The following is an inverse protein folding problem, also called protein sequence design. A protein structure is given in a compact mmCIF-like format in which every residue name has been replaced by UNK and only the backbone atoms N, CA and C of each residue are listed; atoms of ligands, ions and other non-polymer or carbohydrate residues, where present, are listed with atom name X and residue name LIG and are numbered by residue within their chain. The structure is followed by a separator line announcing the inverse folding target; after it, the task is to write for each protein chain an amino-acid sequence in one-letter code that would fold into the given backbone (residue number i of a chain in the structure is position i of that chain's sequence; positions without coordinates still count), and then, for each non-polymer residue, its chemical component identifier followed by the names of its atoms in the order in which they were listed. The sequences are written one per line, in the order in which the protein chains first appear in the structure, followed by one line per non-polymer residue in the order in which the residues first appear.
data_IF_206635476971
#
_entry.id   IF_206635476971
#
_cell.length_a   1.000
_cell.length_b   1.000
_cell.length_c   1.000
_cell.angle_alpha   90.00
_cell.angle_beta   90.00
_cell.angle_gamma   90.00
#
_symmetry.space_group_name_H-M   'P 1'
#
loop_
_entity.id
_entity.type
_entity.pdbx_description
1 polymer ?
#
# COMPACT_ATOMS: atom_id res chain seq x y z
N UNK A 1 3.22 5.95 -35.76
CA UNK A 1 3.71 7.17 -34.72
C UNK A 1 4.93 6.25 -33.90
N UNK A 2 5.82 7.19 -33.69
CA UNK A 2 6.76 6.78 -32.75
C UNK A 2 7.17 7.52 -31.71
N UNK A 3 7.11 7.53 -30.18
CA UNK A 3 7.51 8.08 -29.52
C UNK A 3 8.71 7.94 -29.16
N UNK A 4 9.56 9.41 -29.42
CA UNK A 4 11.24 9.30 -29.26
C UNK A 4 11.88 9.52 -27.93
N UNK A 5 11.00 10.47 -27.15
CA UNK A 5 11.59 10.92 -25.97
C UNK A 5 9.90 11.05 -25.09
N UNK A 6 9.89 10.54 -23.94
CA UNK A 6 8.54 11.16 -22.88
C UNK A 6 9.65 11.44 -21.41
N UNK A 7 9.82 13.02 -21.24
CA UNK A 7 10.42 13.63 -20.29
C UNK A 7 9.74 14.06 -18.85
N UNK A 8 9.35 12.79 -17.87
CA UNK A 8 8.73 13.67 -16.55
C UNK A 8 9.85 14.36 -15.94
N UNK A 9 9.46 15.64 -15.52
CA UNK A 9 10.95 16.39 -15.17
C UNK A 9 10.05 16.75 -13.63
N UNK A 10 9.29 17.33 -13.28
CA UNK A 10 8.95 17.72 -11.82
C UNK A 10 7.36 16.73 -11.22
N UNK A 11 7.79 15.78 -10.74
CA UNK A 11 6.62 14.75 -10.41
C UNK A 11 6.44 15.03 -8.87
N UNK A 12 5.61 15.12 -8.27
CA UNK A 12 5.01 16.12 -6.74
C UNK A 12 3.96 14.86 -6.44
N UNK A 13 3.92 14.05 -5.16
CA UNK A 13 3.07 13.92 -4.52
C UNK A 13 2.66 14.85 -2.96
N UNK A 14 1.27 15.32 -3.29
CA UNK A 14 0.65 15.73 -1.87
C UNK A 14 -0.61 15.38 -1.78
N UNK A 15 -0.62 15.56 -0.11
CA UNK A 15 -1.45 15.19 0.44
C UNK A 15 -2.67 16.42 0.76
N UNK A 16 -3.92 15.93 0.55
CA UNK A 16 -4.93 16.80 0.68
C UNK A 16 -6.01 16.21 1.57
N UNK A 17 -6.22 16.64 2.85
CA UNK A 17 -7.12 16.43 3.78
C UNK A 17 -8.93 16.18 3.56
N UNK A 18 -9.30 15.15 3.63
CA UNK A 18 -10.34 14.85 2.91
C UNK A 18 -11.01 14.99 1.16
N UNK A 19 -9.56 14.75 0.43
CA UNK A 19 -10.01 14.98 -1.04
C UNK A 19 -9.14 14.31 -1.62
N UNK A 20 -7.76 13.32 -0.68
CA UNK A 20 -7.32 12.59 -1.01
C UNK A 20 -5.98 12.66 -1.42
N UNK A 21 -4.82 11.68 -2.44
CA UNK A 21 -3.83 12.52 -2.71
C UNK A 21 -3.95 12.82 -4.25
N UNK A 22 -3.01 13.92 -4.17
CA UNK A 22 -3.04 14.93 -5.41
C UNK A 22 -1.45 14.41 -6.37
N UNK A 23 -1.21 14.08 -7.29
CA UNK A 23 -0.35 13.93 -7.72
C UNK A 23 -0.33 14.90 -9.53
N UNK A 24 0.82 15.94 -9.10
CA UNK A 24 1.06 16.94 -10.27
C UNK A 24 2.50 16.84 -10.92
N UNK A 25 2.56 16.47 -12.16
CA UNK A 25 3.21 16.79 -13.20
C UNK A 25 3.58 18.11 -14.09
N UNK A 26 4.64 19.12 -14.13
CA UNK A 26 5.19 19.74 -14.47
C UNK A 26 6.18 19.71 -14.95
N UNK A 27 6.06 21.10 -16.32
CA UNK A 27 7.17 20.86 -17.66
C UNK A 27 7.58 19.98 -18.10
N UNK A 28 6.70 19.24 -18.58
CA UNK A 28 7.14 17.43 -19.15
C UNK A 28 7.47 18.09 -20.38
N UNK A 29 7.94 17.36 -21.65
CA UNK A 29 8.32 17.29 -22.48
C UNK A 29 8.34 15.91 -23.40
N UNK A 30 7.42 15.90 -24.38
CA UNK A 30 7.15 14.79 -24.96
C UNK A 30 7.64 15.22 -26.56
N UNK A 31 8.45 13.95 -27.82
CA UNK A 31 8.26 14.15 -28.92
C UNK A 31 8.28 12.93 -29.66
N UNK A 32 7.35 13.36 -30.93
CA UNK A 32 6.85 12.10 -30.95
C UNK A 32 7.04 12.42 -32.72
N UNK A 33 7.55 10.63 -33.31
CA UNK A 33 7.68 10.73 -35.23
C UNK A 33 6.37 10.31 -35.75
N UNK A 34 6.33 10.11 -36.86
CA UNK A 34 4.92 9.66 -37.66
C UNK A 34 5.24 9.86 -39.21
N UNK A 35 4.47 9.02 -39.96
CA UNK A 35 4.50 8.71 -41.45
C UNK A 35 2.83 9.33 -41.54
N UNK A 36 2.70 10.40 -42.62
CA UNK A 36 1.20 10.42 -42.88
C UNK A 36 1.22 10.39 -44.67
N UNK A 37 0.23 10.21 -45.13
CA UNK A 37 -0.54 9.79 -46.25
C UNK A 37 -1.52 10.55 -46.58
N UNK A 38 -1.77 10.82 -47.79
CA UNK A 38 -3.33 11.54 -48.12
C UNK A 38 -3.33 11.13 -49.95
N UNK A 39 -4.33 10.68 -49.74
CA UNK A 39 -4.87 10.06 -51.12
C UNK A 39 -6.17 10.81 -51.82
N UNK A 40 -6.03 12.09 -52.49
CA UNK A 40 -6.85 12.65 -52.95
C UNK A 40 -7.33 12.19 -54.50
N UNK A 41 -8.35 11.69 -55.08
CA UNK A 41 -8.27 11.17 -56.28
C UNK A 41 -7.28 10.41 -57.31
N UNK A 42 -6.81 10.79 -57.67
CA UNK A 42 -5.12 10.25 -58.34
C UNK A 42 -3.88 10.71 -57.85
N UNK A 43 -4.17 11.29 -56.86
CA UNK A 43 -2.65 12.15 -56.07
C UNK A 43 -2.54 11.62 -54.85
N UNK A 44 -1.57 10.72 -54.70
CA UNK A 44 -0.78 10.13 -53.00
C UNK A 44 0.19 11.34 -52.74
N UNK A 45 -0.20 11.84 -51.71
CA UNK A 45 1.27 12.54 -51.01
C UNK A 45 1.22 11.23 -49.67
N UNK A 46 2.18 11.67 -49.36
CA UNK A 46 3.34 11.13 -48.25
C UNK A 46 4.40 11.72 -47.46
N UNK A 47 4.31 11.34 -46.42
CA UNK A 47 5.62 11.91 -45.85
C UNK A 47 5.80 11.76 -44.27
N UNK A 48 6.56 12.08 -43.82
CA UNK A 48 6.91 12.45 -42.54
C UNK A 48 7.18 13.65 -41.79
N UNK A 49 6.19 13.39 -40.32
CA UNK A 49 6.20 14.33 -39.24
C UNK A 49 6.90 14.03 -38.01
N UNK A 50 7.23 15.15 -37.45
CA UNK A 50 8.14 15.41 -36.06
C UNK A 50 6.96 16.64 -35.24
N UNK A 51 6.34 15.74 -34.10
CA UNK A 51 5.84 16.61 -32.85
C UNK A 51 6.45 16.51 -31.45
N UNK A 52 6.60 18.01 -31.21
CA UNK A 52 7.38 17.89 -29.83
C UNK A 52 6.23 18.78 -28.86
N UNK A 53 5.88 18.42 -28.41
CA UNK A 53 5.27 19.09 -26.72
C UNK A 53 5.56 19.25 -25.39
N UNK A 54 5.87 20.65 -25.08
CA UNK A 54 7.32 21.32 -24.29
C UNK A 54 6.01 22.30 -22.96
N UNK A 55 6.17 22.16 -22.21
CA UNK A 55 5.48 22.82 -20.63
C UNK A 55 4.34 21.96 -20.48
N UNK A 56 4.04 20.82 -20.72
CA UNK A 56 2.78 19.90 -20.65
C UNK A 56 3.10 20.11 -18.83
N UNK A 57 1.68 20.10 -18.23
CA UNK A 57 1.07 20.01 -16.52
C UNK A 57 0.04 18.86 -16.32
N UNK A 58 0.36 18.01 -15.51
CA UNK A 58 -0.85 17.06 -15.33
C UNK A 58 -1.29 17.14 -13.77
N UNK A 59 -2.52 17.14 -13.09
CA UNK A 59 -2.81 17.21 -12.31
C UNK A 59 -4.14 16.04 -12.15
N UNK A 60 -3.38 15.35 -10.99
CA UNK A 60 -4.45 13.99 -10.71
C UNK A 60 -4.72 14.17 -9.34
N UNK A 61 -6.04 13.60 -9.24
CA UNK A 61 -6.71 13.66 -7.42
C UNK A 61 -7.05 12.16 -7.69
N UNK A 62 -6.25 11.50 -6.81
CA UNK A 62 -6.92 9.90 -6.34
C UNK A 62 -7.51 10.02 -4.92
N UNK A 63 -8.64 9.35 -4.97
CA UNK A 63 -9.04 8.81 -3.66
C UNK A 63 -8.40 7.19 -3.51
N UNK A 64 -8.41 6.98 -2.21
CA UNK A 64 -8.30 5.74 -1.88
C UNK A 64 -9.53 5.38 -0.98
N UNK A 65 -10.01 4.08 -0.78
CA UNK A 65 -11.09 3.62 -0.41
C UNK A 65 -10.82 1.77 -0.05
N UNK A 66 -11.63 1.10 0.34
CA UNK A 66 -11.54 -0.11 0.66
C UNK A 66 -12.86 -1.22 -0.26
N UNK A 67 -13.04 -2.18 -0.78
CA UNK A 67 -13.88 -2.97 -0.82
C UNK A 67 -14.39 -3.61 0.24
N UNK A 68 -15.30 -4.38 -0.60
CA UNK A 68 -16.35 -4.83 0.59
C UNK A 68 -15.57 -6.30 1.36
N UNK A 69 -14.28 -6.68 0.55
CA UNK A 69 -13.61 -7.41 1.62
C UNK A 69 -12.18 -7.33 1.91
N UNK A 70 -12.30 -5.72 2.25
CA UNK A 70 -11.48 -5.05 3.42
C UNK A 70 -10.28 -4.77 2.18
N UNK A 71 -10.25 -4.94 1.01
CA UNK A 71 -8.95 -4.79 0.19
C UNK A 71 -9.22 -3.04 -0.26
N UNK A 72 -7.41 -2.41 -0.72
CA UNK A 72 -7.70 -1.11 -0.44
C UNK A 72 -8.01 -1.24 -2.30
N UNK A 73 -8.80 0.07 -2.93
CA UNK A 73 -8.99 0.49 -3.91
C UNK A 73 -8.38 1.68 -4.42
N UNK A 74 -8.53 2.13 -5.35
CA UNK A 74 -7.55 3.40 -5.59
C UNK A 74 -8.66 4.10 -7.29
N UNK A 75 -9.13 5.44 -6.69
CA UNK A 75 -9.62 5.79 -8.28
C UNK A 75 -9.27 7.12 -8.68
N UNK A 76 -9.17 7.59 -9.65
CA UNK A 76 -9.10 8.97 -10.68
C UNK A 76 -10.48 9.57 -10.35
N UNK A 77 -10.45 10.76 -9.32
CA UNK A 77 -11.44 11.83 -9.16
C UNK A 77 -11.01 12.78 -10.05
N UNK A 78 -10.29 13.38 -10.25
CA UNK A 78 -10.10 14.31 -10.95
C UNK A 78 -8.86 14.20 -11.84
N UNK A 79 -9.15 14.52 -13.28
CA UNK A 79 -8.01 14.98 -14.16
C UNK A 79 -7.76 16.18 -14.85
N UNK A 80 -6.58 16.95 -14.85
CA UNK A 80 -6.93 17.81 -15.22
C UNK A 80 -5.43 18.32 -16.06
N UNK A 81 -4.73 18.21 -17.14
CA UNK A 81 -3.84 18.64 -17.74
C UNK A 81 -3.70 19.83 -18.76
N UNK A 82 -2.98 20.48 -18.70
CA UNK A 82 -2.34 21.84 -20.08
C UNK A 82 -1.36 21.16 -20.83
N UNK A 83 -1.15 21.98 -22.18
CA UNK A 83 -0.75 21.99 -23.25
C UNK A 83 0.28 23.21 -22.88
N UNK A 84 1.38 23.78 -22.82
CA UNK A 84 1.75 25.03 -23.51
C UNK A 84 2.20 24.65 -24.66
N UNK A 85 3.58 24.59 -25.44
CA UNK A 85 3.55 24.83 -26.76
C UNK A 85 3.79 23.43 -27.54
N UNK A 86 3.11 23.46 -28.89
CA UNK A 86 3.23 22.24 -29.64
C UNK A 86 3.68 22.41 -30.66
N UNK A 87 5.10 21.88 -31.13
CA UNK A 87 5.90 22.28 -32.56
C UNK A 87 5.69 20.91 -33.31
N UNK A 88 4.87 20.92 -34.68
CA UNK A 88 4.80 20.27 -35.35
C UNK A 88 5.87 20.53 -36.86
N UNK A 89 7.06 19.64 -37.17
CA UNK A 89 7.82 19.69 -38.57
C UNK A 89 6.88 18.64 -39.39
N UNK A 90 6.67 19.12 -40.38
CA UNK A 90 6.12 17.91 -41.44
C UNK A 90 7.17 18.10 -42.65
N UNK A 91 7.92 16.76 -43.29
CA UNK A 91 8.71 16.67 -44.41
C UNK A 91 7.71 16.59 -45.51
N UNK A 92 7.71 16.77 -46.18
CA UNK A 92 7.43 16.24 -48.04
C UNK A 92 6.72 17.70 -48.63
N UNK A 93 5.79 17.30 -49.94
CA UNK A 93 5.63 18.67 -50.76
C UNK A 93 4.70 19.46 -50.70
N UNK A 94 4.02 19.17 -49.16
CA UNK A 94 3.08 19.82 -49.00
C UNK A 94 3.75 21.14 -47.68
N UNK A 95 4.75 20.88 -47.04
CA UNK A 95 5.46 22.00 -45.79
C UNK A 95 5.14 23.28 -45.98
N UNK A 96 4.98 23.73 -47.33
CA UNK A 96 4.29 25.05 -47.51
C UNK A 96 2.90 25.17 -47.29
N UNK A 97 2.40 24.52 -46.68
CA UNK A 97 0.76 24.17 -46.72
C UNK A 97 0.35 24.69 -45.04
N UNK A 98 1.30 24.07 -44.72
CA UNK A 98 1.07 24.26 -43.32
C UNK A 98 1.33 25.18 -42.36
N UNK A 99 2.59 25.88 -42.92
CA UNK A 99 2.26 26.89 -42.63
C UNK A 99 0.95 28.20 -42.12
N UNK A 100 0.21 27.85 -43.31
CA UNK A 100 -1.21 28.37 -43.46
C UNK A 100 -1.97 28.34 -42.08
N UNK A 101 -1.95 26.92 -41.66
CA UNK A 101 -2.70 26.26 -40.55
C UNK A 101 -2.27 26.02 -39.25
N UNK A 102 -1.48 26.67 -38.69
CA UNK A 102 -0.14 25.54 -37.93
C UNK A 102 -1.25 26.23 -36.47
N UNK A 103 -1.68 27.00 -36.78
CA UNK A 103 -2.40 27.35 -35.26
C UNK A 103 -3.42 26.16 -35.14
N UNK A 104 -4.25 26.17 -36.43
CA UNK A 104 -5.67 25.32 -36.27
C UNK A 104 -4.83 23.90 -36.20
N UNK A 105 -3.99 23.25 -36.08
CA UNK A 105 -3.54 22.20 -36.13
C UNK A 105 -3.12 21.88 -34.83
N UNK A 106 -1.91 22.98 -34.01
CA UNK A 106 -1.58 23.07 -32.87
C UNK A 106 -2.84 22.77 -31.78
N UNK A 107 -3.47 23.53 -32.06
CA UNK A 107 -5.30 23.60 -31.49
C UNK A 107 -5.26 22.12 -31.10
N UNK A 108 -6.22 21.45 -32.27
CA UNK A 108 -6.77 20.47 -32.73
C UNK A 108 -5.60 19.28 -31.71
N UNK A 109 -4.39 19.15 -32.34
CA UNK A 109 -3.50 18.56 -31.62
C UNK A 109 -3.57 18.97 -29.87
N UNK A 110 -3.41 19.75 -29.36
CA UNK A 110 -3.32 20.10 -27.61
C UNK A 110 -4.53 19.54 -27.09
N UNK A 111 -6.13 19.91 -27.83
CA UNK A 111 -6.97 19.66 -27.83
C UNK A 111 -7.40 17.68 -27.63
N UNK A 112 -6.85 16.89 -28.34
CA UNK A 112 -6.45 15.39 -28.76
C UNK A 112 -5.71 14.88 -27.51
N UNK A 113 -4.62 15.76 -26.99
CA UNK A 113 -3.07 15.28 -26.59
C UNK A 113 -3.80 15.86 -24.79
N UNK A 114 -4.83 16.47 -24.48
CA UNK A 114 -5.87 16.77 -23.62
C UNK A 114 -6.61 15.70 -23.13
N UNK A 115 -7.49 15.24 -24.03
CA UNK A 115 -8.06 14.50 -23.71
C UNK A 115 -7.83 12.81 -23.41
N UNK A 116 -6.55 12.37 -24.51
CA UNK A 116 -5.93 11.16 -24.58
C UNK A 116 -4.93 11.31 -23.11
N UNK A 117 -4.14 12.29 -22.73
CA UNK A 117 -3.67 12.26 -21.27
C UNK A 117 -4.15 11.42 -20.40
N UNK A 118 -5.65 12.04 -20.08
CA UNK A 118 -6.23 12.14 -18.68
C UNK A 118 -7.03 10.97 -19.18
N UNK A 119 -7.40 10.37 -19.96
CA UNK A 119 -7.64 8.57 -20.30
C UNK A 119 -6.72 7.84 -20.09
N UNK A 120 -5.45 7.63 -20.50
CA UNK A 120 -4.34 7.15 -20.14
C UNK A 120 -3.84 6.95 -18.67
N UNK A 121 -4.10 8.20 -17.85
CA UNK A 121 -4.10 8.20 -16.25
C UNK A 121 -5.01 7.55 -15.80
N UNK A 122 -6.52 7.67 -16.51
CA UNK A 122 -7.11 6.69 -15.74
C UNK A 122 -7.46 5.04 -15.53
N UNK A 123 -7.20 4.77 -17.37
CA UNK A 123 -6.98 3.39 -17.61
C UNK A 123 -5.21 3.04 -16.95
N UNK A 124 -4.55 3.59 -16.59
CA UNK A 124 -3.09 3.27 -16.02
C UNK A 124 -3.53 3.00 -14.34
N UNK A 125 -4.27 4.09 -13.97
CA UNK A 125 -4.72 4.07 -12.04
C UNK A 125 -5.64 2.42 -12.58
N UNK A 126 -6.53 2.14 -12.89
CA UNK A 126 -7.22 0.89 -12.70
C UNK A 126 -6.75 -0.25 -13.02
N UNK A 127 -6.24 -0.13 -14.24
CA UNK A 127 -5.11 -1.53 -14.92
C UNK A 127 -3.66 -1.70 -14.01
N UNK A 128 -3.10 -0.93 -13.46
CA UNK A 128 -2.24 -1.35 -12.71
C UNK A 128 -2.14 -0.48 -11.31
N UNK A 129 -2.30 0.92 -11.44
CA UNK A 129 -2.14 1.16 -9.78
C UNK A 129 -3.39 -0.05 -8.60
N UNK A 130 -4.37 -0.05 -9.41
CA UNK A 130 -5.35 -0.63 -8.36
C UNK A 130 -4.97 -1.96 -8.09
N UNK A 131 -4.50 -2.71 -9.33
CA UNK A 131 -4.36 -4.19 -9.20
C UNK A 131 -3.15 -4.39 -8.52
N UNK A 132 -2.02 -3.70 -8.42
CA UNK A 132 -1.11 -3.64 -6.95
C UNK A 132 -1.53 -3.22 -6.27
N UNK A 133 -2.42 -2.37 -5.50
CA UNK A 133 -2.83 -1.88 -4.09
C UNK A 133 -3.76 -3.39 -3.65
N UNK A 134 -4.01 -4.04 -4.68
CA UNK A 134 -4.86 -5.22 -3.80
C UNK A 134 -3.75 -6.44 -3.95
N UNK A 135 -2.68 -6.08 -4.42
CA UNK A 135 -1.79 -6.94 -3.83
C UNK A 135 -1.62 -7.58 -2.51
N UNK A 136 -1.57 -6.59 -1.52
CA UNK A 136 -1.73 -6.29 -0.30
C UNK A 136 -2.55 -7.56 0.53
N UNK A 137 -2.66 -8.50 1.71
CA UNK A 137 -2.98 -9.39 1.77
C UNK A 137 -4.15 -8.32 2.71
N UNK A 138 -4.80 -9.35 2.73
CA UNK A 138 -6.71 -9.11 3.42
C UNK A 138 -6.03 -10.33 4.32
N UNK A 139 -5.98 -11.58 4.07
CA UNK A 139 -5.15 -12.48 5.06
C UNK A 139 -3.80 -13.61 4.59
N UNK A 140 -3.26 -13.41 5.69
CA UNK A 140 -1.77 -14.06 6.37
C UNK A 140 -1.85 -14.96 7.06
N UNK A 141 -1.24 -16.52 6.43
CA UNK A 141 -1.48 -17.69 7.26
C UNK A 141 0.19 -17.09 7.62
N UNK A 142 0.22 -17.51 9.60
CA UNK A 142 1.54 -17.55 10.11
C UNK A 142 2.08 -18.71 10.32
N UNK A 143 1.36 -19.82 10.43
CA UNK A 143 1.79 -21.12 10.29
C UNK A 143 0.40 -22.34 9.75
N UNK A 144 0.55 -23.50 10.68
CA UNK A 144 -0.46 -24.43 10.40
C UNK A 144 -1.42 -24.27 11.52
N UNK A 145 -1.16 -23.10 12.49
CA UNK A 145 -2.07 -23.06 13.77
C UNK A 145 -3.15 -21.60 13.28
N UNK A 146 -2.24 -20.13 12.92
CA UNK A 146 -2.76 -19.29 12.96
C UNK A 146 -2.60 -18.33 11.94
N UNK A 147 -3.88 -17.42 11.34
CA UNK A 147 -3.46 -16.85 10.45
C UNK A 147 -3.65 -15.27 11.13
N UNK A 148 -3.66 -14.04 10.52
CA UNK A 148 -3.52 -12.84 10.65
C UNK A 148 -4.68 -12.33 9.91
N UNK A 149 -5.64 -11.89 9.97
CA UNK A 149 -6.42 -10.95 9.45
C UNK A 149 -6.30 -9.49 9.26
N UNK A 150 -5.46 -8.69 7.68
CA UNK A 150 -4.72 -7.98 7.80
C UNK A 150 -6.26 -6.81 6.41
N UNK A 151 -7.65 -7.34 7.42
CA UNK A 151 -8.07 -6.06 6.20
C UNK A 151 -8.30 -4.96 6.75
N UNK A 152 -8.58 -3.55 5.88
CA UNK A 152 -8.81 -2.50 6.45
C UNK A 152 -10.15 -2.10 6.48
N UNK A 153 -10.41 -1.51 7.92
CA UNK A 153 -11.35 -1.57 8.94
C UNK A 153 -12.22 -0.42 8.22
N UNK A 154 -11.28 0.33 7.49
CA UNK A 154 -12.11 1.73 7.08
C UNK A 154 -11.19 2.39 5.78
N UNK A 155 -11.72 3.22 5.33
CA UNK A 155 -10.90 3.91 4.06
C UNK A 155 -9.77 4.34 4.43
N UNK A 156 -8.64 4.36 4.06
CA UNK A 156 -7.02 4.89 3.98
C UNK A 156 -7.41 6.53 4.35
N UNK A 157 -7.21 6.93 5.27
CA UNK A 157 -7.27 8.73 5.88
C UNK A 157 -5.98 9.35 5.70
N UNK A 158 -6.52 10.06 4.48
CA UNK A 158 -5.37 11.10 4.48
C UNK A 158 -5.58 12.61 5.25
N UNK A 159 -4.12 12.53 6.06
CA UNK A 159 -3.77 13.68 6.66
C UNK A 159 -3.26 14.91 6.35
N UNK A 160 -2.83 16.03 7.35
CA UNK A 160 -1.62 17.07 6.88
C UNK A 160 -0.34 16.49 7.37
N UNK A 161 -0.34 15.11 7.62
CA UNK A 161 0.98 14.68 8.30
C UNK A 161 0.83 13.60 7.56
N UNK A 162 0.31 12.49 6.70
CA UNK A 162 0.35 11.10 6.56
C UNK A 162 -1.19 10.42 5.71
N UNK A 163 -0.63 9.27 5.05
CA UNK A 163 -1.73 8.72 4.64
C UNK A 163 -1.88 7.31 5.62
N UNK A 164 -2.98 7.72 6.68
CA UNK A 164 -2.99 6.37 7.62
C UNK A 164 -4.08 5.25 6.73
N UNK A 165 -3.82 4.18 7.50
CA UNK A 165 -4.60 2.84 6.76
C UNK A 165 -4.68 1.69 7.82
N UNK A 166 -5.89 2.00 8.29
CA UNK A 166 -5.91 0.74 9.37
C UNK A 166 -6.29 -0.12 8.96
N UNK A 167 -5.67 -1.03 9.46
CA UNK A 167 -5.87 -2.55 9.50
C UNK A 167 -6.34 -3.16 10.73
N UNK A 168 -7.03 -4.32 10.29
CA UNK A 168 -7.50 -5.00 11.39
C UNK A 168 -6.97 -5.56 12.19
N UNK A 169 -5.74 -6.58 11.98
CA UNK A 169 -4.28 -6.86 12.88
C UNK A 169 -5.05 -8.08 13.43
N UNK A 170 -6.01 -9.19 13.29
CA UNK A 170 -6.74 -10.15 13.81
C UNK A 170 -6.29 -11.61 13.55
N UNK A 171 -5.80 -11.75 14.50
CA UNK A 171 -5.00 -13.45 14.73
C UNK A 171 -6.43 -14.60 14.67
N UNK A 172 -6.47 -15.36 14.00
CA UNK A 172 -7.70 -16.07 13.60
C UNK A 172 -6.78 -17.89 14.10
N UNK A 173 -7.38 -18.93 14.17
CA UNK A 173 -7.59 -20.20 14.02
C UNK A 173 -7.27 -21.11 12.64
N UNK A 174 -6.87 -21.49 12.26
CA UNK A 174 -6.86 -22.04 10.56
C UNK A 174 -7.93 -23.08 10.63
N UNK A 175 -8.22 -23.57 11.64
CA UNK A 175 -9.21 -24.58 11.75
C UNK A 175 -10.71 -24.60 12.48
N UNK A 176 -10.77 -23.55 13.05
CA UNK A 176 -11.49 -22.87 14.08
C UNK A 176 -12.23 -21.91 14.07
N UNK A 177 -13.25 -21.17 14.09
CA UNK A 177 -13.67 -19.71 14.30
C UNK A 177 -14.05 -19.97 15.87
N UNK A 178 -12.87 -18.47 16.20
CA UNK A 178 -13.27 -18.13 17.71
C UNK A 178 -13.59 -16.53 17.25
N UNK A 179 -14.59 -15.96 18.06
CA UNK A 179 -14.86 -14.31 17.81
C UNK A 179 -13.99 -14.29 19.15
N UNK A 180 -13.04 -13.04 18.77
CA UNK A 180 -12.50 -12.27 19.52
C UNK A 180 -13.32 -11.25 20.74
N UNK A 181 -13.40 -11.68 22.14
CA UNK A 181 -14.61 -11.22 23.12
C UNK A 181 -13.74 -9.85 23.64
N UNK A 182 -13.04 -9.22 22.82
CA UNK A 182 -12.48 -8.12 23.38
C UNK A 182 -12.17 -7.16 22.14
N UNK A 183 -12.70 -5.44 22.17
CA UNK A 183 -12.01 -4.54 21.21
C UNK A 183 -10.03 -4.01 21.28
N UNK A 184 -9.93 -3.59 20.01
CA UNK A 184 -8.76 -3.19 20.15
C UNK A 184 -8.90 -1.63 20.29
N UNK A 185 -8.30 -1.63 21.36
CA UNK A 185 -7.59 0.07 21.60
C UNK A 185 -6.99 1.30 20.89
N UNK A 186 -7.49 2.32 20.77
CA UNK A 186 -6.89 3.59 20.10
C UNK A 186 -5.44 3.19 19.58
N UNK A 187 -4.87 3.29 18.61
CA UNK A 187 -2.87 3.62 19.07
C UNK A 187 -3.05 5.09 17.99
N UNK A 188 -2.00 5.85 18.48
CA UNK A 188 -1.55 7.12 18.19
C UNK A 188 -0.12 6.81 18.01
N UNK A 189 0.25 7.25 16.43
CA UNK A 189 1.61 7.23 16.52
C UNK A 189 2.23 8.77 17.05
N UNK A 190 3.82 8.84 16.43
CA UNK A 190 4.15 10.13 16.97
C UNK A 190 4.07 10.69 15.27
N UNK A 191 4.35 12.06 15.25
CA UNK A 191 4.17 12.67 14.81
C UNK A 191 5.65 13.06 13.86
N UNK A 192 6.18 12.37 13.39
CA UNK A 192 7.51 12.48 13.21
C UNK A 192 7.79 12.14 11.83
N UNK A 193 8.85 12.28 10.68
CA UNK A 193 8.86 12.49 9.13
C UNK A 193 10.19 12.24 9.17
N UNK A 194 10.55 11.48 9.43
CA UNK A 194 12.52 10.86 9.43
C UNK A 194 12.36 9.53 8.85
N UNK A 195 11.27 9.42 8.84
CA UNK A 195 11.02 7.50 7.72
C UNK A 195 9.48 7.53 6.71
N UNK A 196 9.65 7.01 5.72
CA UNK A 196 8.86 7.02 4.78
C UNK A 196 7.62 5.94 5.21
N UNK A 197 7.12 5.44 6.20
CA UNK A 197 6.14 4.68 6.58
C UNK A 197 6.39 3.60 8.46
N UNK A 198 5.22 4.45 9.12
CA UNK A 198 5.49 3.82 10.42
C UNK A 198 4.82 3.18 10.24
N UNK A 199 4.67 1.88 11.37
CA UNK A 199 3.83 0.59 11.73
C UNK A 199 3.51 0.78 13.83
N UNK A 200 2.25 0.90 13.66
CA UNK A 200 1.60 0.88 14.90
C UNK A 200 0.57 -0.52 15.47
N UNK A 201 1.14 -0.89 16.25
CA UNK A 201 0.44 -2.45 16.69
C UNK A 201 0.41 -2.17 17.75
N UNK A 202 -1.02 -2.39 17.78
CA UNK A 202 -1.44 -2.45 19.01
C UNK A 202 -1.55 -4.12 20.29
N UNK A 203 -1.85 -3.53 21.20
CA UNK A 203 -2.09 -5.33 22.11
C UNK A 203 -2.64 -6.35 21.75
N UNK A 204 -3.81 -5.28 21.14
CA UNK A 204 -4.63 -6.38 20.67
C UNK A 204 -4.59 -7.94 19.75
N UNK A 205 -3.40 -7.10 18.82
CA UNK A 205 -2.70 -7.96 17.67
C UNK A 205 -2.13 -9.13 18.51
N UNK A 206 -1.22 -8.73 20.01
CA UNK A 206 -0.57 -10.04 20.60
C UNK A 206 -1.77 -10.86 21.64
N UNK A 207 -2.43 -9.95 21.53
CA UNK A 207 -3.82 -10.56 22.75
C UNK A 207 -4.03 -11.96 22.10
N UNK A 208 -4.78 -11.39 20.91
CA UNK A 208 -5.47 -12.45 19.94
C UNK A 208 -4.28 -13.60 19.62
N UNK A 209 -2.99 -13.12 19.44
CA UNK A 209 -2.21 -14.10 18.56
C UNK A 209 -2.03 -15.21 20.08
N UNK A 210 -1.99 -14.29 21.46
CA UNK A 210 -1.92 -15.28 22.29
C UNK A 210 -3.08 -16.11 22.77
N UNK A 211 -4.51 -15.81 22.04
CA UNK A 211 -5.28 -16.52 22.82
C UNK A 211 -5.52 -17.62 21.40
N UNK A 212 -5.02 -17.59 19.99
CA UNK A 212 -5.50 -18.80 19.57
C UNK A 212 -4.37 -19.80 19.93
N UNK A 213 -2.63 -19.65 20.02
CA UNK A 213 -1.96 -20.45 20.35
C UNK A 213 -2.10 -21.29 21.51
N UNK A 214 -2.98 -20.08 22.61
CA UNK A 214 -3.37 -20.68 24.00
C UNK A 214 -4.18 -21.97 23.45
N UNK A 215 -5.72 -21.74 22.72
CA UNK A 215 -6.23 -22.41 22.51
C UNK A 215 -6.32 -23.72 21.62
N UNK A 216 -5.00 -23.91 21.09
CA UNK A 216 -4.48 -24.69 20.39
C UNK A 216 -3.13 -25.31 21.22
N UNK A 217 -3.23 -25.30 21.99
CA UNK A 217 -2.44 -25.91 23.57
C UNK A 217 -0.97 -26.01 22.73
N UNK A 218 -0.30 -24.86 21.99
CA UNK A 218 0.95 -24.94 21.93
C UNK A 218 1.80 -24.02 22.71
N UNK A 219 0.95 -23.02 24.05
CA UNK A 219 1.45 -23.28 24.74
C UNK A 219 2.11 -23.37 26.37
N UNK A 220 2.33 -24.70 25.84
CA UNK A 220 2.88 -25.75 27.04
C UNK A 220 4.24 -25.91 27.10
N UNK A 221 5.06 -25.65 27.94
CA UNK A 221 6.48 -25.61 28.51
C UNK A 221 6.77 -26.26 29.21
N UNK A 222 7.67 -27.23 29.44
CA UNK A 222 8.14 -28.18 30.43
C UNK A 222 10.00 -27.78 30.42
N UNK A 223 9.84 -27.28 31.91
CA UNK A 223 11.52 -26.48 32.26
C UNK A 223 11.66 -27.45 32.76
N UNK A 224 13.23 -27.83 32.45
CA UNK A 224 13.90 -28.59 32.82
C UNK A 224 15.33 -28.08 33.70
N UNK A 225 16.00 -28.63 34.82
CA UNK A 225 16.90 -28.24 35.45
C UNK A 225 18.04 -27.64 34.62
N UNK A 226 18.00 -28.84 33.83
CA UNK A 226 19.29 -28.23 32.20
C UNK A 226 18.73 -26.87 31.37
N UNK A 227 17.55 -26.40 31.28
CA UNK A 227 16.84 -24.92 30.87
C UNK A 227 17.73 -24.22 32.11
N UNK A 228 17.71 -24.19 33.27
CA UNK A 228 18.36 -23.35 34.62
C UNK A 228 19.88 -23.11 34.31
N UNK A 229 20.41 -22.25 34.09
CA UNK A 229 21.94 -21.71 33.71
C UNK A 229 22.67 -21.78 35.37
N UNK A 230 23.57 -22.10 35.41
CA UNK A 230 24.47 -22.18 36.95
C UNK A 230 24.52 -20.77 37.71
N UNK A 231 24.39 -19.97 36.84
CA UNK A 231 24.80 -18.80 37.07
C UNK A 231 23.47 -17.56 37.38
N UNK A 232 22.33 -18.32 37.07
CA UNK A 232 20.96 -17.52 37.05
C UNK A 232 20.83 -17.33 38.62
N UNK A 233 20.43 -16.02 39.56
CA UNK A 233 19.60 -16.29 40.38
C UNK A 233 18.26 -16.65 40.38
N UNK A 234 18.80 -18.02 41.36
CA UNK A 234 17.04 -18.70 41.50
C UNK A 234 16.25 -17.40 41.89
N UNK A 235 14.46 -17.51 40.83
CA UNK A 235 13.91 -17.02 41.28
C UNK A 235 13.12 -17.54 42.11
N UNK A 236 13.53 -17.27 43.73
CA UNK A 236 12.56 -17.42 45.18
C UNK A 236 11.97 -16.90 45.16
N UNK A 237 10.86 -17.18 45.62
CA UNK A 237 9.99 -15.68 46.68
C UNK A 237 10.78 -15.28 48.08
N UNK A 238 11.21 -14.06 47.98
CA UNK A 238 11.81 -13.74 49.61
C UNK A 238 11.13 -14.56 50.94
N UNK A 239 11.83 -15.43 51.61
CA UNK A 239 11.05 -16.18 52.70
C UNK A 239 10.86 -17.52 52.93
N UNK A 240 11.06 -18.50 51.56
CA UNK A 240 10.67 -19.81 51.31
C UNK A 240 12.09 -20.17 50.37
N UNK A 241 13.14 -21.39 50.66
CA UNK A 241 14.02 -21.99 49.84
C UNK A 241 12.44 -23.33 49.72
N UNK A 242 12.35 -23.12 48.62
CA UNK A 242 11.44 -24.41 47.66
C UNK A 242 13.42 -25.43 47.88
N UNK A 243 13.05 -26.50 48.86
CA UNK A 243 14.15 -27.53 48.85
C UNK A 243 12.79 -28.34 48.50
N UNK A 244 13.06 -29.13 47.47
CA UNK A 244 12.43 -30.17 46.66
C UNK A 244 13.49 -31.29 47.09
N UNK A 245 13.17 -31.84 48.36
CA UNK A 245 13.01 -32.89 48.75
C UNK A 245 12.87 -34.51 48.01
N UNK A 246 13.82 -34.90 46.90
CA UNK A 246 13.12 -36.05 46.95
C UNK A 246 12.26 -37.05 47.19
N UNK A 247 12.46 -36.89 48.71
CA UNK A 247 12.11 -38.01 49.45
C UNK A 247 10.33 -38.29 49.70
N UNK A 248 9.97 -36.60 49.78
CA UNK A 248 8.17 -35.98 50.11
C UNK A 248 7.83 -35.62 49.11
N UNK A 249 8.77 -35.80 47.36
CA UNK A 249 7.83 -35.98 46.28
C UNK A 249 7.14 -37.18 45.62
N UNK A 250 7.68 -38.06 46.77
CA UNK A 250 7.17 -39.79 46.17
C UNK A 250 5.53 -40.15 47.00
N UNK A 251 5.86 -39.43 48.29
CA UNK A 251 4.45 -39.78 48.94
C UNK A 251 3.32 -38.77 48.11
N UNK A 252 3.46 -37.82 47.38
CA UNK A 252 2.58 -37.15 47.20
C UNK A 252 2.05 -37.01 45.34
N UNK A 253 3.13 -37.84 44.99
CA UNK A 253 3.05 -37.97 43.28
C UNK A 253 2.13 -39.19 43.19
N UNK A 254 0.81 -39.12 43.70
CA UNK A 254 -0.18 -40.41 43.71
C UNK A 254 -1.22 -38.85 42.74
N UNK A 255 -1.01 -39.33 41.44
CA UNK A 255 -2.05 -38.44 40.11
C UNK A 255 -2.11 -36.66 40.74
N UNK A 256 -0.92 -36.03 40.24
CA UNK A 256 -1.78 -35.02 39.66
C UNK A 256 0.06 -34.04 38.75
N UNK A 257 -0.96 -33.58 37.18
CA UNK A 257 -0.32 -32.89 36.77
C UNK A 257 -0.71 -31.69 37.50
N UNK A 258 0.01 -30.95 37.40
CA UNK A 258 0.15 -29.19 37.75
C UNK A 258 0.29 -28.52 36.36
N UNK A 259 -0.87 -28.05 36.06
CA UNK A 259 -1.02 -26.65 34.49
C UNK A 259 -0.71 -25.22 35.44
N UNK A 260 0.53 -24.79 34.82
CA UNK A 260 0.53 -23.50 35.55
C UNK A 260 0.36 -22.83 34.58
N UNK A 261 -0.80 -21.84 34.58
CA UNK A 261 -1.41 -20.89 33.38
C UNK A 261 -0.45 -19.85 33.54
N UNK A 262 0.25 -19.09 32.63
CA UNK A 262 0.78 -18.00 32.39
C UNK A 262 -0.58 -16.58 32.25
N UNK A 263 -0.84 -15.79 33.11
CA UNK A 263 -1.80 -15.21 32.95
C UNK A 263 -1.01 -13.70 32.12
N UNK A 264 -1.32 -12.84 31.33
CA UNK A 264 -0.74 -12.33 30.75
C UNK A 264 -0.50 -10.91 31.44
N UNK A 265 0.00 -10.70 32.48
CA UNK A 265 0.40 -9.24 32.79
C UNK A 265 0.29 -8.35 32.15
N UNK A 266 -0.70 -7.08 32.28
CA UNK A 266 -0.36 -5.80 31.52
C UNK A 266 1.05 -5.17 31.90
N UNK A 267 1.90 -4.81 31.50
CA UNK A 267 2.79 -4.25 31.61
C UNK A 267 2.47 -2.58 31.47
N UNK A 268 2.39 -2.03 32.62
CA UNK A 268 2.09 -0.76 32.39
C UNK A 268 3.06 0.32 32.14
N UNK A 269 3.62 1.24 31.41
CA UNK A 269 4.17 2.30 30.76
C UNK A 269 4.50 3.03 32.05
#
# INVERSE_FOLDING_TARGET
MRIHHFLLRNSQLSLHPRQGIKASLSNNHVSVSGNWKVKKSFITLHGTFDLSVDGMSILVSLNLDKDQSGRPTVSVTHCHNSIGHVSIEISGHISWILNLFHERIENNVKNILEQKICKMVKESAASRLEPYLRTLPVTSMIDQIAGIDYRLVGAPQVTFQGLDTPFKGEFFGRNWNSSVPFDAPPITLPQKNDHMIYFAVSEYVFNTASRVYHQAGQMKFTIQNKHVSRGGKRLGVPGEKIRWDSRSTVSALGSQEKNVAFGASQIGV
#
